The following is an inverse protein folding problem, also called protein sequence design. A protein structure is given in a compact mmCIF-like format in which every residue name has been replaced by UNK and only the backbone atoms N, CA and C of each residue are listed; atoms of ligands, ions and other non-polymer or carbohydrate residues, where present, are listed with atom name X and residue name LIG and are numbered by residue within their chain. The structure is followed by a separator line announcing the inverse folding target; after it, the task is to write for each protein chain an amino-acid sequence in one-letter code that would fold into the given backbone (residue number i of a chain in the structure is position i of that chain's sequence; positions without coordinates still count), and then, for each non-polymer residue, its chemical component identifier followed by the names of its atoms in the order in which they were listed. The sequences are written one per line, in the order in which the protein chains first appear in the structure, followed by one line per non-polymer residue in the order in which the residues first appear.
data_IF_277776632169
#
_entry.id   IF_277776632169
#
_cell.length_a   1.000
_cell.length_b   1.000
_cell.length_c   1.000
_cell.angle_alpha   90.00
_cell.angle_beta   90.00
_cell.angle_gamma   90.00
#
_symmetry.space_group_name_H-M   'P 1'
#
loop_
_entity.id
_entity.type
_entity.pdbx_description
1 polymer ?
#
# COMPACT_ATOMS: atom_id res chain seq x y z
N UNK A 1 3.97 0.30 -27.78
CA UNK A 1 3.26 1.45 -27.09
C UNK A 1 3.02 2.04 -25.79
N UNK A 2 3.06 2.69 -25.48
CA UNK A 2 2.82 3.28 -24.04
C UNK A 2 1.82 4.52 -24.06
N UNK A 3 1.12 3.77 -23.15
CA UNK A 3 -0.48 4.72 -23.28
C UNK A 3 -0.96 5.29 -22.39
N UNK A 4 -0.63 6.34 -22.16
CA UNK A 4 -0.91 7.14 -20.72
C UNK A 4 -2.31 7.73 -20.94
N UNK A 5 -2.77 7.25 -19.37
CA UNK A 5 -4.38 7.70 -19.15
C UNK A 5 -4.21 9.16 -18.83
N UNK A 6 -5.50 10.37 -19.61
CA UNK A 6 -5.35 11.53 -19.11
C UNK A 6 -6.22 11.92 -18.21
N UNK A 7 -5.74 12.68 -17.10
CA UNK A 7 -6.38 13.05 -16.13
C UNK A 7 -6.64 14.40 -16.13
N UNK A 8 -8.44 14.78 -16.20
CA UNK A 8 -8.37 15.85 -15.58
C UNK A 8 -7.67 17.09 -15.31
N UNK A 9 -7.87 18.36 -15.59
CA UNK A 9 -7.35 19.18 -15.16
C UNK A 9 -7.53 19.88 -13.82
N UNK A 10 -6.73 19.74 -12.77
CA UNK A 10 -7.03 20.10 -11.60
C UNK A 10 -7.38 19.02 -10.16
N UNK A 11 -7.33 17.63 -11.01
CA UNK A 11 -7.08 16.56 -10.37
C UNK A 11 -5.51 16.12 -10.21
N UNK A 12 -5.77 15.63 -9.06
CA UNK A 12 -4.52 15.53 -7.82
C UNK A 12 -4.88 13.64 -7.44
N UNK A 13 -3.93 12.71 -8.40
CA UNK A 13 -4.55 11.63 -8.15
C UNK A 13 -3.59 11.44 -7.05
N UNK A 14 -3.66 10.67 -6.57
CA UNK A 14 -3.18 9.94 -5.00
C UNK A 14 -3.62 8.35 -4.15
N UNK A 15 -5.02 8.07 -4.31
CA UNK A 15 -5.10 6.74 -4.03
C UNK A 15 -5.26 6.05 -5.37
N UNK A 16 -5.44 4.92 -5.51
CA UNK A 16 -5.23 3.75 -6.88
C UNK A 16 -6.23 2.62 -5.76
N UNK A 17 -7.63 1.97 -6.98
CA UNK A 17 -7.98 0.66 -6.44
C UNK A 17 -8.02 0.10 -7.98
N UNK A 18 -7.48 -1.24 -7.77
CA UNK A 18 -7.70 -2.12 -9.21
C UNK A 18 -9.05 -3.29 -9.10
N UNK A 19 -10.54 -2.68 -9.98
CA UNK A 19 -11.85 -3.51 -9.48
C UNK A 19 -11.42 -4.56 -10.42
N UNK A 20 -12.72 -5.61 -10.80
CA UNK A 20 -12.55 -6.81 -11.39
C UNK A 20 -12.33 -5.82 -12.75
N UNK A 21 -11.74 -7.34 -13.76
CA UNK A 21 -11.75 -6.34 -15.34
C UNK A 21 -10.23 -5.46 -15.59
N UNK A 22 -10.56 -5.00 -16.36
CA UNK A 22 -9.57 -4.03 -16.57
C UNK A 22 -10.17 -2.61 -15.97
N UNK A 23 -10.17 -2.60 -15.13
CA UNK A 23 -11.40 -1.28 -14.48
C UNK A 23 -10.13 -0.87 -13.10
N UNK A 24 -9.61 0.47 -13.34
CA UNK A 24 -8.92 0.85 -12.05
C UNK A 24 -10.05 2.81 -11.55
N UNK A 25 -9.76 2.71 -10.38
CA UNK A 25 -10.49 3.91 -9.65
C UNK A 25 -9.53 4.96 -9.19
N UNK A 26 -9.32 6.03 -9.09
CA UNK A 26 -8.33 6.92 -8.55
C UNK A 26 -9.01 7.35 -8.09
N UNK A 27 -8.57 8.91 -6.65
CA UNK A 27 -9.04 9.47 -5.86
C UNK A 27 -8.14 10.69 -6.36
N UNK A 28 -9.47 11.79 -6.01
CA UNK A 28 -8.39 12.99 -6.00
C UNK A 28 -8.20 13.91 -4.55
N UNK A 29 -7.02 13.94 -4.01
CA UNK A 29 -6.52 14.97 -2.92
C UNK A 29 -7.12 16.52 -3.16
N UNK A 30 -7.36 17.07 -4.63
CA UNK A 30 -7.44 18.53 -4.52
C UNK A 30 -9.43 18.62 -4.18
N UNK A 31 -9.75 17.71 -4.45
CA UNK A 31 -11.28 17.81 -4.39
C UNK A 31 -12.30 16.44 -3.63
N UNK A 32 -12.25 14.98 -4.07
CA UNK A 32 -12.72 14.02 -3.21
C UNK A 32 -12.85 13.67 -4.58
N UNK A 33 -12.91 13.85 -5.61
CA UNK A 33 -13.47 13.49 -7.22
C UNK A 33 -12.62 11.99 -7.10
N UNK A 34 -13.99 10.94 -7.44
CA UNK A 34 -13.12 9.30 -7.98
C UNK A 34 -13.57 9.55 -9.40
N UNK A 35 -12.41 8.96 -10.34
CA UNK A 35 -11.97 8.55 -11.64
C UNK A 35 -12.12 7.16 -11.54
N UNK A 36 -13.20 6.70 -12.62
CA UNK A 36 -13.30 5.55 -13.31
C UNK A 36 -12.09 5.03 -14.53
N UNK A 37 -11.25 4.36 -14.37
CA UNK A 37 -10.29 3.87 -15.73
C UNK A 37 -10.11 2.86 -16.45
N UNK A 38 -10.65 2.68 -17.64
CA UNK A 38 -10.41 1.78 -17.99
C UNK A 38 -9.03 1.52 -18.63
N UNK A 39 -8.41 0.21 -18.45
CA UNK A 39 -6.53 -0.22 -17.95
C UNK A 39 -6.52 -0.31 -19.79
N UNK A 40 -7.17 -1.03 -20.20
CA UNK A 40 -6.91 -1.70 -21.75
C UNK A 40 -6.97 -1.04 -23.03
N UNK A 41 -7.67 0.51 -22.85
CA UNK A 41 -7.88 1.73 -23.19
C UNK A 41 -7.58 3.12 -23.45
N UNK A 42 -7.16 3.05 -21.70
CA UNK A 42 -6.99 4.21 -21.27
C UNK A 42 -7.95 4.96 -20.65
N UNK A 43 -8.74 4.57 -21.82
CA UNK A 43 -10.22 5.82 -21.24
C UNK A 43 -10.89 5.87 -19.94
N UNK A 44 -10.91 7.13 -19.47
CA UNK A 44 -11.26 7.30 -17.83
C UNK A 44 -12.70 8.38 -18.13
N UNK A 45 -13.15 8.45 -17.29
CA UNK A 45 -14.92 9.53 -16.93
C UNK A 45 -14.65 10.03 -14.89
N UNK A 46 -15.53 10.59 -14.42
CA UNK A 46 -15.51 11.20 -13.84
C UNK A 46 -16.55 9.72 -13.19
N UNK A 47 -16.33 9.49 -11.44
CA UNK A 47 -17.70 8.10 -11.41
C UNK A 47 -18.38 9.14 -10.33
N UNK A 48 -17.47 9.88 -9.44
CA UNK A 48 -18.26 10.28 -8.49
C UNK A 48 -17.71 11.87 -7.96
N UNK A 49 -18.61 13.06 -7.79
CA UNK A 49 -18.13 14.21 -7.08
C UNK A 49 -18.02 13.85 -5.83
N UNK A 50 -16.81 14.17 -5.84
CA UNK A 50 -16.61 14.61 -4.41
C UNK A 50 -17.07 16.05 -3.62
N UNK A 51 -17.00 16.17 -2.25
CA UNK A 51 -17.69 17.05 -1.61
C UNK A 51 -16.75 18.17 -1.27
N UNK A 52 -15.80 18.47 -2.16
CA UNK A 52 -14.89 19.48 -2.23
C UNK A 52 -13.57 19.40 -1.29
N UNK A 53 -13.83 18.90 -0.45
CA UNK A 53 -12.54 18.17 0.63
C UNK A 53 -11.81 17.01 -0.36
N UNK A 54 -10.51 16.73 -0.04
CA UNK A 54 -9.61 15.71 -1.05
C UNK A 54 -9.76 14.70 -0.04
N UNK A 55 -9.72 13.22 -1.43
CA UNK A 55 -9.58 12.03 -0.60
C UNK A 55 -8.15 11.57 -0.89
N UNK A 56 -7.85 10.73 0.12
CA UNK A 56 -6.32 10.12 0.53
C UNK A 56 -6.20 8.82 0.55
N UNK A 57 -7.37 8.31 -0.04
CA UNK A 57 -7.65 6.67 -0.20
C UNK A 57 -7.92 6.17 -0.62
N UNK A 58 -8.37 4.55 -1.72
CA UNK A 58 -9.08 3.95 -1.99
C UNK A 58 -9.09 2.45 -1.98
N UNK A 59 -10.03 1.60 -1.78
CA UNK A 59 -9.76 0.06 -1.66
C UNK A 59 -10.72 -0.44 -2.29
N UNK A 60 -11.38 -2.11 -2.67
CA UNK A 60 -12.21 -2.63 -2.66
C UNK A 60 -12.45 -3.46 -1.56
N UNK A 61 -14.00 -3.39 -1.04
CA UNK A 61 -14.12 -4.93 -0.65
C UNK A 61 -13.88 -6.01 -1.23
N UNK A 62 -14.52 -7.44 -0.40
CA UNK A 62 -14.95 -8.68 -1.31
C UNK A 62 -16.15 -8.58 -2.21
N UNK A 63 -16.90 -7.49 -1.80
CA UNK A 63 -18.26 -7.40 -2.92
C UNK A 63 -17.91 -6.19 -3.65
N UNK A 64 -16.98 -5.82 -4.02
CA UNK A 64 -16.88 -4.99 -5.21
C UNK A 64 -17.49 -3.47 -4.49
N UNK A 65 -17.52 -2.80 -3.66
CA UNK A 65 -17.98 -1.75 -3.08
C UNK A 65 -16.59 -0.35 -2.84
N UNK A 66 -16.71 0.61 -3.47
CA UNK A 66 -15.63 1.32 -3.07
C UNK A 66 -15.61 2.19 -1.98
N UNK A 67 -13.95 1.95 -1.06
CA UNK A 67 -14.22 2.31 -0.17
C UNK A 67 -13.32 3.79 -0.07
N UNK A 68 -13.35 4.90 0.47
CA UNK A 68 -13.09 6.15 0.50
C UNK A 68 -12.84 6.62 1.65
N UNK A 69 -11.25 7.53 1.58
CA UNK A 69 -11.24 7.96 2.89
C UNK A 69 -10.70 9.22 2.55
N UNK A 70 -11.30 10.68 2.95
CA UNK A 70 -11.44 11.97 2.95
C UNK A 70 -10.32 12.94 3.09
N UNK A 71 -9.29 11.64 3.77
CA UNK A 71 -7.90 12.53 4.11
C UNK A 71 -8.49 13.76 5.25
N UNK A 72 -7.61 14.58 5.07
CA UNK A 72 -8.15 15.90 5.88
C UNK A 72 -9.74 16.00 6.59
N UNK A 73 -10.91 15.70 5.60
CA UNK A 73 -12.16 16.08 6.11
C UNK A 73 -12.27 14.82 7.02
N UNK A 74 -11.64 13.92 7.44
CA UNK A 74 -11.73 12.92 8.72
C UNK A 74 -12.95 12.26 8.26
N UNK A 75 -13.31 11.59 7.36
CA UNK A 75 -14.46 11.02 6.45
C UNK A 75 -14.13 9.77 6.33
N UNK A 76 -14.96 8.50 6.17
CA UNK A 76 -14.89 7.64 5.20
C UNK A 76 -16.15 7.21 4.15
N UNK A 77 -15.93 7.03 2.82
CA UNK A 77 -17.25 7.11 1.89
C UNK A 77 -16.98 5.79 1.67
N UNK A 78 -18.20 5.04 1.14
CA UNK A 78 -18.98 3.67 0.45
C UNK A 78 -19.57 4.12 -0.74
N UNK A 79 -18.80 3.88 -1.86
CA UNK A 79 -19.51 4.08 -3.08
C UNK A 79 -19.82 2.75 -3.64
N UNK A 80 -21.22 2.81 -4.45
CA UNK A 80 -21.26 1.77 -5.77
C UNK A 80 -20.62 2.09 -6.77
N UNK A 81 -19.66 1.42 -7.50
CA UNK A 81 -19.27 1.40 -8.16
C UNK A 81 -19.38 1.48 -10.16
N UNK A 82 -20.59 0.95 -9.91
CA UNK A 82 -21.74 0.54 -10.92
C UNK A 82 -22.31 2.14 -11.35
N UNK A 83 -22.65 2.79 -10.56
CA UNK A 83 -23.70 3.70 -10.60
C UNK A 83 -22.99 5.13 -10.17
N UNK A 84 -21.18 5.04 -9.22
CA UNK A 84 -20.94 5.52 -8.81
C UNK A 84 -21.33 6.65 -7.55
N UNK A 85 -22.95 6.78 -7.13
CA UNK A 85 -23.55 6.65 -5.21
C UNK A 85 -22.72 6.26 -4.34
N UNK A 86 -23.05 7.27 -3.68
CA UNK A 86 -22.44 6.78 -2.20
C UNK A 86 -23.55 6.29 -1.23
N UNK A 87 -23.13 5.18 -0.96
CA UNK A 87 -23.85 4.17 -0.19
C UNK A 87 -24.37 5.07 1.31
N UNK A 88 -23.23 5.58 1.57
CA UNK A 88 -22.83 5.83 3.62
C UNK A 88 -21.59 6.70 3.42
N UNK A 89 -22.01 7.31 4.25
CA UNK A 89 -20.32 8.04 4.99
C UNK A 89 -20.33 8.35 6.12
N UNK A 90 -18.96 8.22 6.76
CA UNK A 90 -18.78 8.11 8.33
C UNK A 90 -17.36 8.97 8.55
N UNK A 91 -17.75 9.74 9.57
CA UNK A 91 -17.16 10.56 10.31
C UNK A 91 -16.27 9.77 11.28
N UNK A 92 -15.33 9.82 10.97
CA UNK A 92 -14.09 8.84 11.67
C UNK A 92 -13.07 9.37 12.48
N UNK A 93 -12.78 11.10 12.04
CA UNK A 93 -11.93 11.89 13.06
C UNK A 93 -12.59 13.32 12.54
N UNK A 94 -11.71 14.34 13.78
CA UNK A 94 -12.21 16.00 13.61
C UNK A 94 -11.68 16.39 11.98
N UNK A 95 -12.05 17.79 11.46
CA UNK A 95 -11.43 18.13 10.62
C UNK A 95 -9.72 18.61 10.95
N UNK A 96 -9.24 18.28 10.25
CA UNK A 96 -7.42 18.46 10.31
C UNK A 96 -6.25 16.90 10.44
N UNK A 97 -7.51 16.11 11.64
CA UNK A 97 -7.08 14.91 11.43
C UNK A 97 -7.07 13.65 10.18
N UNK A 98 -5.74 13.27 9.81
CA UNK A 98 -5.99 12.78 8.38
C UNK A 98 -6.41 11.20 8.42
N UNK A 99 -7.26 10.74 7.34
CA UNK A 99 -7.44 9.07 7.68
C UNK A 99 -7.03 9.09 5.81
N UNK A 100 -6.37 7.86 5.56
CA UNK A 100 -5.35 7.59 4.39
C UNK A 100 -5.89 6.07 3.82
N UNK A 101 -5.47 5.01 4.80
CA UNK A 101 -5.45 3.88 3.72
C UNK A 101 -6.50 2.96 4.63
N UNK A 102 -6.86 1.85 3.69
CA UNK A 102 -7.83 1.01 4.06
C UNK A 102 -7.26 -0.37 4.46
N UNK A 103 -7.40 -1.40 5.33
CA UNK A 103 -7.17 -2.92 5.18
C UNK A 103 -8.23 -3.02 5.73
N UNK A 104 -8.52 -4.34 4.80
CA UNK A 104 -9.93 -5.19 5.15
C UNK A 104 -9.56 -6.50 5.94
N UNK A 105 -10.38 -7.25 6.55
CA UNK A 105 -10.21 -8.55 7.30
C UNK A 105 -11.95 -9.05 7.45
N UNK A 106 -12.22 -10.00 7.51
CA UNK A 106 -13.74 -10.66 7.66
C UNK A 106 -14.44 -10.21 7.88
N UNK A 107 -13.99 -9.67 9.18
CA UNK A 107 -15.03 -8.48 10.38
C UNK A 107 -14.86 -7.22 10.34
N UNK A 108 -14.00 -6.77 9.27
CA UNK A 108 -13.57 -5.53 9.53
C UNK A 108 -12.98 -4.64 8.38
N UNK A 109 -13.08 -3.20 7.92
CA UNK A 109 -12.75 -2.42 6.94
C UNK A 109 -11.52 -1.64 8.34
N UNK A 110 -10.14 -1.34 8.60
CA UNK A 110 -9.44 -0.57 9.34
C UNK A 110 -8.96 0.53 8.47
N UNK A 111 -8.78 1.58 9.05
CA UNK A 111 -8.61 2.65 8.35
C UNK A 111 -7.53 3.53 8.81
N UNK A 112 -6.44 3.95 8.83
CA UNK A 112 -5.69 4.33 9.28
C UNK A 112 -5.66 6.15 10.16
N UNK A 113 -5.10 6.44 10.69
CA UNK A 113 -5.23 7.97 10.93
C UNK A 113 -3.72 8.22 11.19
N UNK A 114 -3.21 9.26 9.95
CA UNK A 114 -2.25 9.49 9.44
C UNK A 114 -1.18 10.80 10.68
N UNK A 115 -1.88 11.42 10.87
CA UNK A 115 -1.58 12.19 12.14
C UNK A 115 -1.84 11.71 13.49
N UNK A 116 -1.98 10.47 14.17
CA UNK A 116 -2.60 10.25 15.19
C UNK A 116 -2.12 8.74 15.40
N UNK A 117 -2.01 8.16 16.64
CA UNK A 117 -1.42 6.91 16.55
C UNK A 117 -2.51 5.67 16.65
N UNK A 118 -3.71 5.78 15.69
CA UNK A 118 -5.35 5.41 15.67
C UNK A 118 -5.40 4.40 14.29
N UNK A 119 -6.03 3.17 14.55
CA UNK A 119 -6.59 2.35 13.60
C UNK A 119 -8.55 2.95 14.07
N UNK A 120 -9.05 2.90 12.93
CA UNK A 120 -10.56 3.41 13.12
C UNK A 120 -11.32 2.16 12.39
N UNK A 121 -12.02 1.09 13.52
CA UNK A 121 -12.58 -0.03 12.85
C UNK A 121 -13.77 0.62 12.36
N UNK A 122 -14.13 -0.23 11.17
CA UNK A 122 -15.85 -0.07 10.54
C UNK A 122 -16.28 -1.89 10.54
N UNK A 123 -16.95 -2.56 11.33
CA UNK A 123 -17.16 -3.58 12.00
C UNK A 123 -18.10 -3.76 10.71
N UNK A 124 -17.92 -5.02 10.06
CA UNK A 124 -19.16 -5.61 9.52
C UNK A 124 -19.57 -6.60 9.79
N UNK A 125 -21.20 -5.93 9.56
CA UNK A 125 -22.80 -6.66 10.02
C UNK A 125 -22.90 -8.15 9.53
N UNK A 126 -23.58 -9.03 10.00
CA UNK A 126 -24.16 -10.57 9.37
C UNK A 126 -24.23 -10.07 7.74
N UNK A 127 -23.69 -11.01 6.88
CA UNK A 127 -24.25 -11.34 5.16
C UNK A 127 -23.71 -10.09 4.44
N UNK A 128 -23.06 -9.18 4.80
CA UNK A 128 -22.05 -8.11 4.08
C UNK A 128 -22.66 -6.39 4.73
N UNK A 129 -23.57 -6.55 5.14
CA UNK A 129 -24.15 -5.41 6.23
C UNK A 129 -22.86 -4.20 6.23
N UNK A 130 -23.02 -3.01 5.92
CA UNK A 130 -22.54 -2.06 6.11
C UNK A 130 -22.60 -1.34 7.83
N UNK A 131 -21.88 -0.87 8.54
CA UNK A 131 -22.20 -0.96 10.29
C UNK A 131 -22.78 0.55 9.98
N UNK A 132 -23.39 0.95 10.99
CA UNK A 132 -23.74 2.51 11.56
C UNK A 132 -22.70 3.15 11.60
N UNK A 133 -22.72 4.64 11.79
CA UNK A 133 -22.03 5.18 12.10
C UNK A 133 -21.60 4.88 13.95
N UNK A 134 -22.45 4.62 14.75
CA UNK A 134 -22.43 4.43 16.14
C UNK A 134 -21.65 2.92 16.36
N UNK A 135 -21.14 2.43 14.95
CA UNK A 135 -20.85 0.81 15.15
C UNK A 135 -19.00 1.07 15.42
N UNK A 136 -18.32 2.47 14.94
CA UNK A 136 -17.44 2.81 14.20
C UNK A 136 -16.72 2.68 15.93
N UNK A 137 -15.42 1.93 15.45
CA UNK A 137 -14.67 2.24 17.10
C UNK A 137 -13.54 2.78 16.61
N UNK A 138 -12.87 3.81 17.53
CA UNK A 138 -11.56 4.06 17.35
C UNK A 138 -11.05 3.18 18.27
N UNK A 139 -9.23 2.70 17.88
CA UNK A 139 -8.73 1.44 18.23
C UNK A 139 -7.01 2.80 18.76
N UNK A 140 -6.70 3.02 19.88
CA UNK A 140 -5.47 3.67 19.96
C UNK A 140 -4.18 2.36 19.91
N UNK A 141 -2.94 2.94 18.71
CA UNK A 141 -2.22 2.31 19.08
C UNK A 141 -1.22 2.82 19.91
N UNK A 142 -0.13 1.78 20.84
CA UNK A 142 0.74 1.81 21.41
C UNK A 142 1.11 0.55 21.83
N UNK A 143 1.96 0.21 23.19
CA UNK A 143 2.75 -1.29 23.25
C UNK A 143 3.92 -0.90 22.53
N UNK A 144 4.25 -1.98 22.04
CA UNK A 144 5.89 -2.02 21.33
C UNK A 144 5.96 -0.94 20.39
N UNK A 145 5.11 -0.01 20.13
CA UNK A 145 5.76 0.65 18.81
C UNK A 145 5.54 2.32 19.43
N UNK A 146 6.43 3.00 19.23
CA UNK A 146 7.05 4.06 19.74
C UNK A 146 6.35 5.45 18.39
N UNK A 147 5.65 5.72 18.64
CA UNK A 147 5.24 7.47 17.79
C UNK A 147 6.13 8.58 17.93
N UNK A 148 6.75 8.87 16.87
CA UNK A 148 7.30 10.53 17.00
C UNK A 148 6.05 11.38 16.16
N UNK A 149 5.94 12.74 17.15
CA UNK A 149 5.14 13.92 16.43
C UNK A 149 5.95 13.92 14.93
N UNK A 150 4.84 14.10 13.91
CA UNK A 150 4.93 14.36 12.79
C UNK A 150 3.75 13.48 11.82
N UNK A 151 4.05 13.72 10.20
CA UNK A 151 3.30 12.72 9.17
C UNK A 151 4.33 10.98 9.41
N UNK A 152 2.92 9.98 9.78
CA UNK A 152 3.53 8.54 9.97
C UNK A 152 3.39 7.67 9.15
N UNK A 153 3.33 8.21 7.51
CA UNK A 153 3.11 7.07 6.50
C UNK A 153 3.46 7.52 5.52
N UNK A 154 4.10 6.55 4.80
CA UNK A 154 4.73 6.66 3.55
C UNK A 154 3.99 6.82 1.77
N UNK A 155 3.56 8.26 1.91
CA UNK A 155 2.72 8.70 0.34
C UNK A 155 3.01 10.06 0.48
N UNK A 156 3.68 10.83 1.39
CA UNK A 156 3.44 12.52 1.30
C UNK A 156 4.59 13.26 1.29
N UNK A 157 5.22 13.25 0.28
CA UNK A 157 6.49 14.48 0.33
C UNK A 157 6.65 15.64 1.15
N UNK A 158 7.08 15.77 2.60
CA UNK A 158 6.94 17.15 3.55
C UNK A 158 7.70 17.89 2.34
N UNK A 159 6.71 19.04 2.05
CA UNK A 159 7.48 20.43 0.94
C UNK A 159 8.56 20.89 2.19
N UNK A 160 9.90 20.62 1.88
CA UNK A 160 11.37 21.10 2.20
C UNK A 160 11.66 20.99 3.96
N UNK A 161 12.59 20.36 4.27
CA UNK A 161 13.94 19.89 4.56
C UNK A 161 14.16 19.30 6.07
N UNK A 162 14.78 18.41 6.32
CA UNK A 162 15.53 17.27 5.89
C UNK A 162 15.28 16.25 6.92
N UNK A 163 15.19 15.05 6.68
CA UNK A 163 15.20 14.06 7.69
C UNK A 163 15.99 12.67 7.54
N UNK A 164 17.06 12.56 8.36
CA UNK A 164 17.73 11.55 8.74
C UNK A 164 17.21 10.38 9.34
N UNK A 165 17.36 9.20 8.57
CA UNK A 165 16.85 8.02 10.12
C UNK A 165 18.12 7.18 10.62
N UNK A 166 18.31 7.13 12.30
CA UNK A 166 19.47 6.60 12.59
C UNK A 166 18.83 4.85 13.09
N UNK A 167 18.88 3.93 12.64
CA UNK A 167 18.76 2.34 13.12
C UNK A 167 19.35 2.50 14.53
N UNK A 168 18.89 2.20 15.89
CA UNK A 168 18.95 1.79 16.65
C UNK A 168 19.44 0.47 16.73
N UNK A 169 20.21 -0.30 17.03
CA UNK A 169 20.24 -1.67 17.01
C UNK A 169 20.64 -2.03 18.65
N UNK A 170 19.47 -2.87 19.17
CA UNK A 170 19.42 -3.27 20.16
C UNK A 170 20.48 -4.55 20.15
N UNK A 171 21.75 -4.84 20.86
CA UNK A 171 22.38 -6.08 21.20
C UNK A 171 22.20 -6.13 22.48
N UNK A 172 21.61 -7.87 22.33
CA UNK A 172 21.55 -8.63 23.81
C UNK A 172 20.62 -9.62 24.35
N UNK A 173 21.14 -10.78 23.40
CA UNK A 173 19.77 -12.31 23.62
C UNK A 173 20.98 -13.14 23.40
N UNK A 174 21.60 -13.65 24.43
CA UNK A 174 22.46 -15.03 24.57
C UNK A 174 21.80 -15.94 25.15
N UNK A 175 21.95 -17.13 24.75
CA UNK A 175 21.27 -18.32 25.45
C UNK A 175 22.57 -18.89 25.56
N UNK A 176 22.86 -19.66 26.55
CA UNK A 176 24.33 -19.90 27.09
C UNK A 176 24.63 -21.42 26.57
N UNK A 177 26.01 -21.89 26.38
CA UNK A 177 26.16 -23.18 27.00
C UNK A 177 27.50 -22.92 27.64
N UNK A 178 27.58 -24.57 28.30
CA UNK A 178 28.43 -24.55 29.79
C UNK A 178 30.02 -24.71 28.96
N UNK A 179 30.96 -24.54 29.56
CA UNK A 179 32.81 -24.40 29.02
C UNK A 179 33.35 -26.21 29.15
N UNK A 180 34.26 -25.97 28.22
CA UNK A 180 35.21 -26.44 28.35
C UNK A 180 36.70 -26.57 27.60
N UNK A 181 37.30 -26.91 28.19
CA UNK A 181 38.54 -26.51 28.26
C UNK A 181 39.95 -26.84 27.25
N UNK A 182 40.71 -25.91 27.37
CA UNK A 182 42.31 -26.40 26.59
C UNK A 182 42.41 -26.51 25.59
N UNK A 183 44.21 -25.97 25.41
CA UNK A 183 44.87 -26.55 24.60
C UNK A 183 45.00 -25.75 22.89
N UNK A 184 45.97 -24.41 22.80
CA UNK A 184 47.20 -24.76 21.61
C UNK A 184 47.08 -25.43 20.29
N UNK A 185 47.99 -24.33 19.65
CA UNK A 185 48.77 -24.28 18.49
C UNK A 185 48.46 -24.71 17.17
N UNK A 186 48.59 -23.42 16.14
CA UNK A 186 49.01 -23.75 15.02
C UNK A 186 48.67 -24.72 13.76
N UNK A 187 48.09 -24.78 12.55
CA UNK A 187 48.38 -25.48 11.71
C UNK A 187 47.17 -25.06 10.28
N UNK A 188 47.50 -24.21 9.48
CA UNK A 188 47.03 -24.38 8.15
C UNK A 188 46.95 -25.30 7.68
N UNK A 189 45.77 -25.35 7.01
CA UNK A 189 44.95 -26.28 5.55
C UNK A 189 44.06 -25.49 5.36
N UNK A 190 44.10 -25.60 3.89
CA UNK A 190 43.63 -25.39 3.03
C UNK A 190 41.99 -26.38 2.99
N UNK A 191 40.60 -25.96 2.83
CA UNK A 191 39.47 -26.74 2.47
C UNK A 191 38.29 -25.85 1.79
N UNK A 192 38.15 -26.59 0.72
CA UNK A 192 37.14 -25.76 -0.44
C UNK A 192 36.00 -25.38 0.30
N UNK A 193 35.60 -24.15 -0.20
CA UNK A 193 34.11 -23.71 0.28
C UNK A 193 33.30 -24.29 -0.55
N UNK A 194 32.06 -24.86 -0.08
CA UNK A 194 30.91 -25.36 -1.08
C UNK A 194 30.47 -24.40 -2.46
N UNK A 195 30.37 -24.53 -3.30
CA UNK A 195 29.42 -23.52 -4.21
C UNK A 195 28.43 -23.79 -3.76
N UNK A 196 27.60 -21.95 -4.22
CA UNK A 196 26.29 -22.09 -2.99
C UNK A 196 25.07 -22.30 -4.77
N UNK A 197 24.49 -23.47 -4.27
CA UNK A 197 23.31 -23.85 -5.51
C UNK A 197 22.82 -22.78 -5.92
N UNK A 198 22.88 -22.35 -6.95
CA UNK A 198 22.38 -21.30 -7.94
C UNK A 198 20.72 -21.30 -7.69
N UNK A 199 20.05 -20.44 -7.72
CA UNK A 199 18.59 -20.23 -7.74
C UNK A 199 18.01 -21.22 -9.01
N UNK A 200 17.02 -22.12 -8.61
CA UNK A 200 16.18 -22.93 -9.57
C UNK A 200 15.27 -22.15 -10.46
N UNK A 201 14.93 -22.43 -11.66
CA UNK A 201 14.13 -21.66 -12.43
C UNK A 201 12.99 -21.35 -11.93
N UNK A 202 12.29 -20.13 -11.91
CA UNK A 202 10.91 -19.54 -11.74
C UNK A 202 9.70 -20.62 -12.39
N UNK A 203 9.91 -21.62 -12.76
CA UNK A 203 9.27 -22.05 -13.31
C UNK A 203 7.58 -23.09 -13.19
N UNK A 204 7.55 -23.08 -11.72
CA UNK A 204 6.95 -24.03 -10.66
C UNK A 204 6.04 -22.77 -9.39
N UNK A 205 6.54 -21.72 -9.45
CA UNK A 205 5.25 -20.55 -8.50
C UNK A 205 4.21 -20.78 -9.25
N UNK A 206 2.84 -21.17 -8.99
CA UNK A 206 1.46 -21.05 -8.94
C UNK A 206 0.75 -21.14 -7.25
N UNK A 207 0.43 -19.65 -7.31
CA UNK A 207 -0.26 -19.06 -6.26
C UNK A 207 0.17 -18.49 -4.85
N UNK A 208 1.60 -17.91 -4.91
CA UNK A 208 1.66 -17.20 -3.43
C UNK A 208 2.30 -16.33 -3.64
N UNK A 209 1.97 -15.14 -3.11
CA UNK A 209 2.59 -13.61 -3.40
C UNK A 209 4.35 -13.56 -3.22
N UNK A 210 4.19 -14.25 -1.78
CA UNK A 210 5.52 -14.28 -1.19
C UNK A 210 7.02 -14.95 -1.60
N UNK A 211 6.77 -15.82 -3.24
CA UNK A 211 7.63 -16.36 -3.90
C UNK A 211 8.59 -15.14 -4.68
N UNK A 212 7.48 -14.19 -5.35
CA UNK A 212 8.08 -13.25 -6.45
C UNK A 212 8.90 -12.15 -5.74
N UNK A 213 9.03 -12.41 -4.36
CA UNK A 213 9.65 -11.26 -3.88
C UNK A 213 11.84 -11.54 -4.33
N UNK A 214 11.95 -12.18 -4.72
CA UNK A 214 13.21 -13.03 -4.79
C UNK A 214 13.43 -13.51 -6.27
N UNK A 215 12.39 -12.96 -7.06
CA UNK A 215 13.24 -14.00 -8.68
C UNK A 215 13.87 -11.42 -8.51
N UNK A 216 15.21 -11.43 -8.51
CA UNK A 216 15.94 -10.48 -9.28
C UNK A 216 15.85 -10.55 -10.86
N UNK A 217 15.66 -9.80 -11.35
CA UNK A 217 15.65 -9.40 -12.87
C UNK A 217 17.31 -9.09 -12.95
N UNK A 218 17.84 -9.81 -14.16
CA UNK A 218 19.10 -9.26 -14.60
C UNK A 218 19.06 -8.45 -15.30
N UNK A 219 19.64 -7.78 -15.14
CA UNK A 219 20.48 -6.33 -16.34
C UNK A 219 20.89 -6.95 -17.13
N UNK A 220 20.29 -7.11 -18.49
CA UNK A 220 21.06 -7.21 -19.67
C UNK A 220 21.30 -5.81 -20.14
N UNK A 221 22.91 -5.81 -20.25
CA UNK A 221 23.90 -4.82 -20.60
C UNK A 221 23.44 -4.04 -22.01
N UNK A 222 24.01 -3.01 -22.64
CA UNK A 222 23.16 -2.46 -23.39
C UNK A 222 23.05 -3.06 -24.92
N UNK A 223 22.88 -2.59 -26.21
CA UNK A 223 22.96 -2.45 -27.11
C UNK A 223 22.64 -1.43 -28.12
N UNK A 224 23.29 -0.64 -28.64
CA UNK A 224 23.06 0.81 -29.50
C UNK A 224 22.09 0.70 -30.73
N UNK A 225 21.63 2.09 -30.96
CA UNK A 225 20.85 2.21 -32.05
C UNK A 225 21.46 1.87 -33.10
N UNK A 226 21.85 1.20 -34.17
CA UNK A 226 21.59 1.35 -35.51
C UNK A 226 21.72 0.10 -36.15
N UNK A 227 20.80 -0.35 -37.42
CA UNK A 227 20.66 -1.39 -38.65
C UNK A 227 19.79 -2.58 -37.68
N UNK A 228 19.01 -2.72 -39.04
CA UNK A 228 18.72 -2.66 -40.81
C UNK A 228 17.58 -2.54 -40.72
N UNK A 229 16.48 -1.84 -41.82
CA UNK A 229 15.40 -2.52 -42.19
C UNK A 229 15.75 -3.44 -42.97
N UNK A 230 15.07 -4.50 -43.34
CA UNK A 230 14.90 -5.20 -44.59
C UNK A 230 13.53 -6.10 -44.69
N UNK A 231 12.57 -5.97 -45.43
CA UNK A 231 11.44 -6.56 -46.21
C UNK A 231 11.69 -8.15 -45.68
N UNK A 232 10.73 -8.75 -45.32
CA UNK A 232 9.80 -10.07 -45.58
C UNK A 232 8.41 -10.47 -45.20
#
# INVERSE_FOLDING_TARGET
MRRNAASPAGFFPEGIAIGSGPTAYITSLANGDVYKLDLDTGTGRLLTRGPGAGAAGIALDTFGRLFVAGGQAGTAWVINPATGGVVTTYRLAAEGLVVNDFAFTRDAAWVTGSLVPVLYKLPFGRRDGLPSQADVVRVPLGGDITFQEGFNVPAQRPLHPSITAERRVHRGFHPGVVPASSDERHGTAQSRSPVPAGPAPCALCRRELSCWAGCGVPARQGVSHRELFRSG
#
